data_IF_571019269087
#
_entry.id   IF_571019269087
#
_cell.length_a   1.000
_cell.length_b   1.000
_cell.length_c   1.000
_cell.angle_alpha   90.00
_cell.angle_beta   90.00
_cell.angle_gamma   90.00
#
_symmetry.space_group_name_H-M   'P 1'
#
loop_
_entity.id
_entity.type
_entity.pdbx_description
1 polymer ?
#
# COMPACT_ATOMS: atom_id res chain seq x y z
N UNK A 1 -24.79 -7.34 0.91
CA UNK A 1 -23.73 -7.64 0.24
C UNK A 1 -22.87 -8.46 1.08
N UNK A 2 -22.58 -7.95 1.88
CA UNK A 2 -21.95 -8.25 2.80
C UNK A 2 -22.37 -9.92 4.27
N UNK A 3 -23.53 -9.61 4.62
CA UNK A 3 -23.82 -10.43 5.33
C UNK A 3 -24.44 -11.80 4.64
N UNK A 4 -23.85 -11.61 3.09
CA UNK A 4 -24.13 -13.34 2.54
C UNK A 4 -22.86 -13.59 1.45
N UNK A 5 -22.08 -12.95 1.35
CA UNK A 5 -20.50 -13.25 1.26
C UNK A 5 -19.64 -14.26 2.22
N UNK A 6 -19.34 -15.48 1.55
CA UNK A 6 -18.71 -16.11 2.12
C UNK A 6 -17.20 -16.78 1.70
N UNK A 7 -16.28 -16.89 1.99
CA UNK A 7 -15.37 -17.07 1.10
C UNK A 7 -14.51 -18.23 2.43
N UNK A 8 -14.00 -19.49 1.65
CA UNK A 8 -12.84 -20.28 2.45
C UNK A 8 -11.59 -19.95 2.98
N UNK A 9 -10.97 -18.64 2.09
CA UNK A 9 -9.97 -18.35 2.50
C UNK A 9 -10.03 -17.56 3.34
N UNK A 10 -8.69 -17.85 4.20
CA UNK A 10 -8.00 -17.09 5.24
C UNK A 10 -7.60 -15.77 4.92
N UNK A 11 -7.77 -14.81 5.76
CA UNK A 11 -7.16 -13.53 5.62
C UNK A 11 -6.43 -12.82 6.74
N UNK A 12 -5.92 -13.78 7.87
CA UNK A 12 -4.68 -14.10 9.00
C UNK A 12 -5.86 -13.35 9.99
N UNK A 13 -5.05 -12.74 10.89
CA UNK A 13 -5.58 -12.35 12.23
C UNK A 13 -6.24 -10.51 11.80
N UNK A 14 -6.30 -10.12 10.99
CA UNK A 14 -6.60 -8.65 10.93
C UNK A 14 -6.65 -8.56 9.71
N UNK A 15 -7.84 -8.81 8.97
CA UNK A 15 -8.09 -8.52 7.88
C UNK A 15 -8.50 -7.34 6.71
N UNK A 16 -8.42 -6.20 7.47
CA UNK A 16 -8.15 -4.76 6.98
C UNK A 16 -9.55 -4.62 6.62
N UNK A 17 -11.19 -5.16 6.96
CA UNK A 17 -11.99 -5.03 5.90
C UNK A 17 -11.89 -5.27 4.59
N UNK A 18 -10.76 -5.36 4.14
CA UNK A 18 -10.76 -6.84 2.57
C UNK A 18 -11.78 -8.18 3.05
N UNK A 19 -11.92 -8.16 3.78
CA UNK A 19 -13.56 -9.45 2.92
C UNK A 19 -14.86 -8.50 2.64
N UNK A 20 -15.14 -7.38 3.51
CA UNK A 20 -15.92 -6.73 3.19
C UNK A 20 -16.03 -6.28 1.64
N UNK A 21 -14.73 -5.52 1.12
CA UNK A 21 -14.29 -5.39 0.04
C UNK A 21 -14.74 -6.45 -1.24
N UNK A 22 -14.15 -7.50 -0.33
CA UNK A 22 -14.82 -8.85 -1.80
C UNK A 22 -15.66 -8.97 -1.73
N UNK A 23 -16.71 -8.70 -1.02
CA UNK A 23 -18.16 -9.13 -0.61
C UNK A 23 -18.92 -7.81 -1.63
N UNK A 24 -18.48 -6.64 -1.91
CA UNK A 24 -18.67 -5.57 -2.60
C UNK A 24 -18.87 -5.89 -4.00
N UNK A 25 -17.56 -6.59 -3.83
CA UNK A 25 -16.83 -6.43 -5.51
C UNK A 25 -17.80 -8.43 -6.19
N UNK A 26 -17.48 -8.92 -5.32
CA UNK A 26 -18.23 -10.11 -5.57
C UNK A 26 -20.03 -9.83 -5.80
N UNK A 27 -20.67 -8.79 -5.09
CA UNK A 27 -21.93 -8.53 -5.44
C UNK A 27 -22.03 -7.42 -7.05
N UNK A 28 -21.26 -7.65 -7.38
CA UNK A 28 -21.15 -6.42 -8.89
C UNK A 28 -21.39 -4.82 -8.62
N UNK A 29 -20.99 -4.37 -7.50
CA UNK A 29 -20.92 -2.92 -7.12
C UNK A 29 -20.41 -2.17 -8.29
N UNK A 30 -20.68 -1.39 -8.40
CA UNK A 30 -20.07 -0.35 -10.11
C UNK A 30 -18.57 1.07 -9.14
N UNK A 31 -18.47 0.55 -7.79
CA UNK A 31 -17.07 1.03 -7.05
C UNK A 31 -15.87 0.87 -7.60
N UNK A 32 -15.38 1.91 -8.31
CA UNK A 32 -13.71 1.64 -8.57
C UNK A 32 -12.97 1.39 -7.97
N UNK A 33 -13.18 2.31 -6.35
CA UNK A 33 -11.75 2.91 -5.97
C UNK A 33 -12.25 2.15 -4.10
N UNK A 34 -11.73 1.56 -3.19
CA UNK A 34 -11.95 1.32 -2.15
C UNK A 34 -10.70 1.74 -1.21
N UNK A 35 -11.17 2.19 -0.22
CA UNK A 35 -10.38 2.27 0.76
C UNK A 35 -10.27 1.86 2.19
N UNK A 36 -8.74 1.19 2.87
CA UNK A 36 -8.90 0.92 4.35
C UNK A 36 -7.76 0.98 4.82
N UNK A 37 -7.62 1.56 5.87
CA UNK A 37 -6.15 1.13 6.82
C UNK A 37 -6.55 0.39 8.25
N UNK A 38 -5.40 0.69 9.02
CA UNK A 38 -5.26 0.08 10.08
C UNK A 38 -5.76 1.00 11.03
N UNK A 39 -6.36 0.45 11.44
CA UNK A 39 -7.29 1.57 12.96
C UNK A 39 -6.10 2.03 14.25
N UNK A 40 -6.29 3.16 14.56
CA UNK A 40 -5.79 3.53 15.99
C UNK A 40 -4.37 3.47 15.76
N UNK A 41 -3.79 4.08 14.75
CA UNK A 41 -2.42 4.08 14.20
C UNK A 41 -1.79 3.09 14.36
N UNK A 42 -1.76 2.05 14.39
CA UNK A 42 -1.48 1.07 14.72
C UNK A 42 0.12 1.05 14.24
N UNK A 43 0.80 1.23 13.33
CA UNK A 43 2.17 1.49 12.78
C UNK A 43 2.78 2.59 13.58
N UNK A 44 2.50 3.64 13.80
CA UNK A 44 2.55 4.75 14.72
C UNK A 44 3.07 4.61 16.04
N UNK A 45 4.30 3.59 15.91
CA UNK A 45 5.26 3.08 16.99
C UNK A 45 6.40 3.96 17.62
N UNK A 46 6.77 4.63 18.38
CA UNK A 46 7.80 5.50 18.81
C UNK A 46 9.12 4.83 19.52
N UNK A 47 9.02 3.51 19.82
CA UNK A 47 9.54 2.81 20.79
C UNK A 47 9.04 1.36 20.89
N UNK A 48 9.97 0.37 20.80
CA UNK A 48 9.84 -1.46 20.65
C UNK A 48 9.52 -1.89 19.69
N UNK A 49 9.81 -0.71 18.99
CA UNK A 49 9.42 -1.26 17.26
C UNK A 49 9.32 -2.39 16.53
N UNK A 50 10.42 -3.28 16.87
CA UNK A 50 11.17 -4.17 16.31
C UNK A 50 10.09 -5.51 16.21
N UNK A 51 9.70 -5.77 17.54
CA UNK A 51 8.76 -6.81 17.30
C UNK A 51 7.45 -6.75 16.77
N UNK A 52 6.63 -5.32 17.38
CA UNK A 52 5.27 -4.95 16.90
C UNK A 52 5.17 -4.54 15.09
N UNK A 53 6.03 -4.30 15.11
CA UNK A 53 6.28 -3.48 13.55
C UNK A 53 6.00 -5.18 12.43
N UNK A 54 7.53 -5.72 12.54
CA UNK A 54 7.22 -6.68 12.27
C UNK A 54 5.85 -7.98 12.27
N UNK A 55 5.20 -8.20 13.20
CA UNK A 55 4.14 -8.70 13.50
C UNK A 55 2.54 -8.06 12.85
N UNK A 56 2.86 -6.41 12.51
CA UNK A 56 1.97 -5.73 11.88
C UNK A 56 2.01 -6.02 10.51
N UNK A 57 3.46 -6.02 10.17
CA UNK A 57 3.66 -6.37 8.64
C UNK A 57 3.49 -7.74 7.97
N UNK A 58 3.35 -8.79 9.26
CA UNK A 58 3.04 -10.35 8.98
C UNK A 58 1.25 -10.12 8.79
N UNK A 59 0.66 -9.31 9.43
CA UNK A 59 -1.30 -9.09 9.15
C UNK A 59 -1.22 -8.39 8.19
N UNK A 60 -0.53 -7.61 7.33
CA UNK A 60 -0.50 -6.38 6.49
C UNK A 60 -0.76 -7.53 5.24
N UNK A 61 0.88 -8.28 5.46
CA UNK A 61 0.95 -9.64 4.14
C UNK A 61 -0.05 -10.95 4.52
N UNK A 62 -0.57 -11.16 5.46
CA UNK A 62 -1.54 -12.09 4.81
C UNK A 62 -3.15 -11.88 4.90
N UNK A 63 -3.55 -10.80 5.03
CA UNK A 63 -4.72 -9.97 5.09
C UNK A 63 -4.72 -9.60 3.16
N UNK A 64 -3.41 -8.94 2.76
CA UNK A 64 -3.46 -9.06 1.15
C UNK A 64 -3.46 -9.90 0.54
N UNK A 65 -2.39 -11.15 0.98
CA UNK A 65 -2.43 -12.45 0.21
C UNK A 65 -4.03 -13.02 0.69
N UNK A 66 -4.80 -13.16 1.10
CA UNK A 66 -6.13 -13.78 1.66
C UNK A 66 -6.82 -13.33 0.23
N UNK A 67 -7.05 -11.39 0.32
CA UNK A 67 -7.81 -10.81 -0.34
C UNK A 67 -7.78 -11.31 -2.03
N UNK A 68 -5.63 -11.07 -2.58
CA UNK A 68 -5.84 -11.59 -3.54
C UNK A 68 -6.06 -12.88 -4.26
N UNK A 69 -6.32 -13.53 -3.32
CA UNK A 69 -6.26 -15.33 -3.53
C UNK A 69 -8.03 -15.31 -3.18
N UNK A 70 -8.46 -14.66 -2.39
CA UNK A 70 -10.16 -14.75 -2.81
C UNK A 70 -10.96 -13.84 -4.04
N UNK A 71 -10.20 -13.22 -4.30
CA UNK A 71 -10.60 -12.18 -5.68
C UNK A 71 -10.01 -13.50 -7.01
N UNK A 72 -8.89 -14.35 -6.81
CA UNK A 72 -8.84 -15.55 -8.07
C UNK A 72 -9.85 -16.18 -7.98
N UNK A 73 -10.02 -16.78 -7.03
CA UNK A 73 -11.42 -17.67 -6.51
C UNK A 73 -12.48 -17.66 -7.47
N UNK A 74 -13.04 -16.19 -7.08
CA UNK A 74 -13.99 -15.60 -7.83
C UNK A 74 -14.00 -15.23 -8.58
N UNK A 75 -12.67 -15.19 -9.62
CA UNK A 75 -12.47 -14.95 -11.09
C UNK A 75 -12.79 -13.53 -11.24
N UNK A 76 -12.15 -12.72 -9.98
CA UNK A 76 -11.65 -11.18 -10.23
C UNK A 76 -9.92 -10.56 -9.86
N UNK A 77 -9.47 -11.68 -10.03
CA UNK A 77 -8.42 -11.43 -9.64
C UNK A 77 -7.19 -10.58 -10.68
N UNK A 78 -7.85 -10.81 -11.93
CA UNK A 78 -7.02 -9.54 -13.31
C UNK A 78 -7.84 -8.43 -12.84
N UNK A 79 -8.94 -8.25 -12.69
CA UNK A 79 -9.59 -6.59 -11.92
C UNK A 79 -9.69 -6.39 -10.85
N UNK A 80 -8.76 -6.60 -10.25
CA UNK A 80 -8.09 -5.69 -9.11
C UNK A 80 -6.41 -5.72 -8.85
N UNK A 81 -6.27 -4.14 -8.55
CA UNK A 81 -4.65 -4.34 -7.68
C UNK A 81 -5.13 -3.63 -6.51
N UNK A 82 -4.12 -3.93 -5.75
CA UNK A 82 -4.02 -3.08 -4.05
C UNK A 82 -3.10 -1.85 -4.47
N UNK A 83 -2.90 -1.15 -4.00
CA UNK A 83 -1.98 0.02 -3.28
C UNK A 83 -1.82 0.19 -2.28
N UNK A 84 -0.41 0.16 -1.46
CA UNK A 84 -0.19 0.07 0.32
C UNK A 84 0.51 0.91 -0.29
N UNK A 85 0.36 2.06 0.71
CA UNK A 85 1.36 3.50 1.23
C UNK A 85 0.85 4.01 2.83
N UNK A 86 2.23 4.71 2.99
CA UNK A 86 2.06 5.17 4.65
C UNK A 86 2.41 7.02 4.24
N UNK A 87 1.74 7.85 5.18
CA UNK A 87 1.58 8.96 4.97
C UNK A 87 2.97 9.65 5.40
N UNK A 88 3.75 8.69 6.20
CA UNK A 88 5.36 8.95 6.73
C UNK A 88 5.92 8.20 6.60
N UNK A 89 7.36 7.92 7.12
CA UNK A 89 8.07 7.33 7.20
C UNK A 89 8.57 7.16 8.43
N UNK A 90 10.07 6.77 8.63
CA UNK A 90 10.57 6.72 9.88
C UNK A 90 12.34 7.34 9.41
N UNK A 91 12.66 7.85 10.95
CA UNK A 91 14.03 8.71 11.08
C UNK A 91 15.04 7.56 11.02
N UNK A 92 16.08 7.64 10.35
CA UNK A 92 17.37 6.95 10.39
C UNK A 92 18.27 6.63 12.28
N UNK A 93 18.16 7.50 12.50
CA UNK A 93 18.51 7.75 13.81
C UNK A 93 17.76 7.46 14.82
N UNK A 94 18.12 6.78 16.35
CA UNK A 94 17.58 6.23 17.47
C UNK A 94 16.72 7.57 17.77
N UNK A 95 16.12 7.75 18.35
CA UNK A 95 15.25 9.01 19.38
C UNK A 95 15.84 8.36 21.01
N UNK A 96 15.41 9.17 21.97
CA UNK A 96 15.85 9.29 22.91
C UNK A 96 15.14 8.04 23.88
N UNK A 97 14.18 7.67 23.60
CA UNK A 97 13.23 6.34 23.50
C UNK A 97 13.17 5.45 23.24
N UNK A 98 14.37 4.82 22.45
CA UNK A 98 14.96 3.57 22.27
C UNK A 98 13.78 3.43 20.52
N UNK A 99 13.66 4.33 20.05
CA UNK A 99 12.77 4.01 18.88
C UNK A 99 13.25 5.10 17.72
N UNK A 100 11.68 5.31 17.03
CA UNK A 100 12.60 6.06 15.97
C UNK A 100 11.69 7.27 15.79
N UNK A 101 11.53 8.83 15.25
CA UNK A 101 10.73 9.45 15.11
C UNK A 101 10.17 9.92 13.75
N UNK A 102 9.16 10.03 13.29
CA UNK A 102 8.42 10.77 12.15
C UNK A 102 9.28 11.02 10.75
N UNK A 103 9.48 10.27 9.77
CA UNK A 103 10.14 10.55 8.92
C UNK A 103 9.79 10.74 7.34
N UNK A 104 10.35 11.54 6.72
CA UNK A 104 9.44 12.12 5.16
C UNK A 104 9.39 11.17 4.57
N UNK A 105 10.12 10.11 3.88
CA UNK A 105 10.04 9.03 3.18
C UNK A 105 9.48 7.72 3.44
N UNK A 106 8.97 6.93 2.79
CA UNK A 106 8.71 4.97 2.76
C UNK A 106 8.53 4.83 1.72
N UNK A 107 8.21 3.40 1.80
CA UNK A 107 7.89 2.88 0.45
C UNK A 107 6.47 2.53 0.55
N UNK A 108 5.93 2.21 -1.09
CA UNK A 108 4.88 2.00 -1.71
C UNK A 108 4.67 0.81 -2.23
N UNK A 109 3.63 0.16 -2.55
CA UNK A 109 3.46 -1.06 -3.11
C UNK A 109 2.26 -1.17 -3.42
N UNK A 110 2.44 -1.98 -4.93
CA UNK A 110 1.33 -1.80 -5.77
C UNK A 110 1.27 -3.60 -5.91
N UNK A 111 0.25 -3.98 -5.53
CA UNK A 111 0.47 -5.77 -5.82
C UNK A 111 -1.36 -5.99 -6.16
N UNK A 112 -0.80 -6.93 -7.71
CA UNK A 112 -1.93 -7.96 -7.90
C UNK A 112 -2.14 -8.80 -9.38
N UNK A 113 -2.17 -9.20 -9.91
CA UNK A 113 -1.95 -10.23 -11.32
C UNK A 113 -1.21 -9.58 -12.52
N UNK A 114 -2.05 -8.37 -12.87
CA UNK A 114 -1.74 -7.22 -13.84
C UNK A 114 -0.88 -6.51 -13.65
N UNK A 115 -0.21 -6.90 -12.31
CA UNK A 115 1.12 -5.86 -11.32
C UNK A 115 2.55 -6.87 -12.30
N UNK A 116 3.28 -5.77 -13.38
CA UNK A 116 4.92 -6.77 -13.08
C UNK A 116 5.77 -6.13 -11.91
N UNK A 117 6.05 -7.19 -11.43
CA UNK A 117 6.70 -7.29 -10.23
C UNK A 117 7.84 -6.93 -10.33
N UNK A 118 8.68 -6.26 -9.16
CA UNK A 118 10.50 -5.45 -9.23
C UNK A 118 9.61 -4.51 -8.31
N UNK A 119 11.37 -4.17 -8.48
CA UNK A 119 11.99 -3.10 -7.55
C UNK A 119 11.70 -1.43 -8.39
N UNK A 120 11.14 -0.73 -7.94
CA UNK A 120 10.80 0.50 -9.01
C UNK A 120 11.31 1.94 -8.07
N UNK A 121 12.37 2.12 -8.67
CA UNK A 121 12.91 3.74 -8.07
C UNK A 121 14.16 3.39 -7.45
N UNK A 122 15.16 4.25 -6.97
CA UNK A 122 16.52 3.58 -6.24
C UNK A 122 15.93 3.69 -4.74
N UNK A 123 16.85 2.50 -3.93
CA UNK A 123 16.69 2.85 -2.38
C UNK A 123 17.73 3.84 -1.89
N UNK A 124 17.14 4.46 -1.22
CA UNK A 124 17.37 5.83 -0.66
C UNK A 124 18.90 5.52 -0.10
N UNK A 125 19.40 6.57 0.67
CA UNK A 125 20.75 6.27 1.55
C UNK A 125 20.31 6.36 2.95
N UNK A 126 20.83 5.90 3.74
CA UNK A 126 21.15 5.57 5.19
C UNK A 126 22.15 6.24 5.41
N UNK A 127 22.68 7.08 5.19
CA UNK A 127 24.20 7.87 5.59
C UNK A 127 24.11 9.15 5.14
N UNK A 128 23.27 9.87 3.75
CA UNK A 128 22.83 11.04 3.56
C UNK A 128 21.57 11.10 3.20
N UNK A 129 21.47 12.10 4.99
CA UNK A 129 20.52 12.61 4.97
C UNK A 129 20.23 14.01 5.51
N UNK A 130 19.17 14.82 4.73
CA UNK A 130 18.50 15.78 5.42
C UNK A 130 18.95 16.70 6.54
N UNK A 131 18.89 17.72 6.63
CA UNK A 131 19.13 18.61 7.74
C UNK A 131 18.03 18.16 9.01
N UNK A 132 17.31 17.27 8.86
CA UNK A 132 16.29 17.01 9.93
C UNK A 132 16.35 15.02 10.29
N UNK A 133 17.35 14.96 9.31
CA UNK A 133 17.89 12.78 9.71
C UNK A 133 16.88 12.64 8.74
N UNK A 134 16.03 12.93 7.70
CA UNK A 134 15.44 12.23 7.05
C UNK A 134 15.92 11.70 6.14
N UNK A 135 15.32 10.42 5.53
CA UNK A 135 15.74 9.80 4.36
C UNK A 135 15.08 10.87 2.91
N UNK A 136 15.96 11.08 2.09
CA UNK A 136 15.97 11.58 1.05
C UNK A 136 15.16 11.04 -0.14
N UNK A 137 14.07 11.03 -0.18
CA UNK A 137 13.47 10.47 -1.32
C UNK A 137 13.89 10.18 -2.45
N UNK A 138 13.82 9.18 -3.33
CA UNK A 138 14.24 8.73 -4.40
C UNK A 138 13.53 9.02 -5.75
N UNK A 139 12.21 8.65 -5.42
CA UNK A 139 11.05 8.60 -5.65
C UNK A 139 9.99 9.62 -5.30
N UNK A 140 9.36 10.67 -6.14
CA UNK A 140 8.21 11.10 -5.70
C UNK A 140 7.26 10.23 -5.58
N UNK A 141 5.80 10.28 -4.69
CA UNK A 141 5.26 9.06 -4.58
C UNK A 141 3.90 9.37 -5.52
N UNK A 142 4.01 10.49 -6.13
CA UNK A 142 3.01 10.85 -6.70
C UNK A 142 3.01 10.24 -8.58
N UNK A 143 4.53 9.75 -8.26
CA UNK A 143 4.61 9.23 -9.46
C UNK A 143 3.90 7.53 -9.33
N UNK A 144 3.84 7.18 -8.26
CA UNK A 144 3.15 5.58 -7.91
C UNK A 144 1.24 6.04 -8.31
N UNK A 145 0.37 7.02 -7.56
CA UNK A 145 -0.11 7.39 -7.91
C UNK A 145 -0.53 7.99 -9.49
N UNK A 146 0.14 8.68 -10.49
CA UNK A 146 0.35 9.11 -11.62
C UNK A 146 0.42 7.32 -12.36
N UNK A 147 1.02 6.45 -11.92
CA UNK A 147 0.81 5.34 -12.76
C UNK A 147 -0.46 4.58 -12.35
N UNK A 148 -0.81 4.38 -11.16
CA UNK A 148 -2.25 3.61 -10.96
C UNK A 148 -3.58 4.36 -11.56
N UNK A 149 -3.40 5.59 -11.52
CA UNK A 149 -4.75 6.31 -12.05
C UNK A 149 -4.71 6.61 -13.53
N UNK A 150 -3.60 6.73 -14.09
CA UNK A 150 -3.07 6.55 -15.69
C UNK A 150 -3.05 5.24 -15.92
N UNK A 151 -2.68 4.14 -15.08
CA UNK A 151 -2.43 2.90 -16.07
C UNK A 151 -3.62 2.02 -15.71
N UNK A 152 -3.98 1.90 -14.49
CA UNK A 152 -5.22 0.98 -14.06
C UNK A 152 -6.87 1.73 -13.92
N UNK A 153 -6.31 3.07 -13.52
CA UNK A 153 -8.06 3.63 -13.82
C UNK A 153 -8.25 4.57 -14.99
N UNK A 154 -7.51 4.05 -16.11
CA UNK A 154 -7.37 4.58 -17.21
C UNK A 154 -7.42 6.33 -17.38
N UNK A 155 -7.36 7.22 -16.46
CA UNK A 155 -7.36 8.78 -16.67
C UNK A 155 -6.02 9.47 -17.20
N UNK A 156 -5.91 9.22 -18.12
CA UNK A 156 -4.73 10.32 -19.23
C UNK A 156 -4.55 11.38 -18.28
N UNK A 157 -5.22 12.33 -17.70
CA UNK A 157 -4.79 14.20 -17.50
C UNK A 157 -4.12 13.66 -15.86
N UNK A 158 -3.71 12.94 -15.43
CA UNK A 158 -3.46 13.01 -14.44
C UNK A 158 -2.20 14.08 -13.96
N UNK A 159 -1.72 14.54 -15.02
CA UNK A 159 -0.94 15.85 -14.84
C UNK A 159 -1.98 17.48 -13.57
N UNK A 160 -3.29 17.44 -14.21
CA UNK A 160 -4.58 18.19 -13.99
C UNK A 160 -4.80 17.99 -12.05
N UNK A 161 -4.58 16.26 -12.24
CA UNK A 161 -5.30 15.99 -10.94
C UNK A 161 -4.30 15.95 -9.52
N UNK A 162 -2.75 16.01 -10.08
CA UNK A 162 -1.88 15.62 -9.46
C UNK A 162 -0.90 17.02 -9.14
N UNK A 163 -1.50 18.09 -9.77
CA UNK A 163 -0.83 19.62 -10.18
C UNK A 163 0.70 19.51 -10.76
N UNK A 164 0.88 18.97 -11.53
CA UNK A 164 2.10 18.34 -12.18
C UNK A 164 2.63 17.18 -12.90
N UNK A 165 3.24 17.00 -13.38
CA UNK A 165 3.46 15.98 -14.57
C UNK A 165 4.65 15.05 -13.66
N UNK A 166 4.03 13.89 -13.72
CA UNK A 166 4.65 12.68 -12.74
C UNK A 166 4.95 11.71 -13.74
N UNK A 167 6.05 11.09 -14.06
CA UNK A 167 6.60 10.45 -15.08
C UNK A 167 5.69 8.87 -14.58
N UNK A 168 5.07 7.52 -15.28
CA UNK A 168 4.65 6.12 -14.44
C UNK A 168 5.36 5.51 -14.69
N UNK A 169 5.78 4.32 -14.20
CA UNK A 169 6.21 3.46 -13.99
C UNK A 169 5.43 2.44 -14.77
N UNK A 170 5.97 1.92 -15.63
CA UNK A 170 6.00 0.38 -16.94
C UNK A 170 5.01 -0.57 -16.28
N UNK A 171 4.43 -0.67 -14.96
CA UNK A 171 3.72 -1.56 -13.71
C UNK A 171 2.55 -2.47 -14.56
N UNK A 172 2.18 -1.40 -15.38
CA UNK A 172 0.77 -2.43 -15.70
C UNK A 172 1.20 -2.51 -17.65
N UNK A 173 0.52 -3.70 -17.83
CA UNK A 173 0.50 -3.97 -19.75
C UNK A 173 -0.69 -3.09 -20.53
#
# INVERSE_FOLDING_TARGET
AWARYRSPVDYGIVPLDLPKVAALIAAGLPTRLYYTAFRHNAFDTHVHQADLHARLLTYASDAVAGFLRDMERIGWGDRVVVMIFSEFGRRVPENTSLGTDHGAANLMFVVGKPVRGGHHGEPPSLSALDAGDNLVYTTDFRRVYATVIDGWLGFRKTGELLRGRFESFPIFA
#
